data_IF_523078532869
#
_entry.id   IF_523078532869
#
_cell.length_a   1.000
_cell.length_b   1.000
_cell.length_c   1.000
_cell.angle_alpha   90.00
_cell.angle_beta   90.00
_cell.angle_gamma   90.00
#
_symmetry.space_group_name_H-M   'P 1'
#
loop_
_entity.id
_entity.type
_entity.pdbx_description
1 polymer ?
#
# COMPACT_ATOMS: atom_id res chain seq x y z
N UNK A 1 2.88 22.38 -26.16
CA UNK A 1 4.27 21.60 -25.55
C UNK A 1 3.46 19.64 -25.37
N UNK A 2 3.78 18.60 -26.67
CA UNK A 2 3.43 17.29 -26.15
C UNK A 2 4.15 17.10 -25.12
N UNK A 3 2.97 16.61 -24.17
CA UNK A 3 3.35 15.45 -23.23
C UNK A 3 3.68 14.00 -23.18
N UNK A 4 5.10 13.64 -22.54
CA UNK A 4 5.96 13.32 -23.28
C UNK A 4 5.93 11.84 -23.13
N UNK A 5 6.03 10.90 -24.15
CA UNK A 5 5.45 9.60 -24.03
C UNK A 5 5.71 8.88 -23.19
N UNK A 6 4.70 8.25 -22.52
CA UNK A 6 4.78 7.25 -21.85
C UNK A 6 5.78 5.86 -21.99
N UNK A 7 6.54 5.20 -20.63
CA UNK A 7 7.55 3.79 -21.24
C UNK A 7 6.25 3.11 -21.46
N UNK A 8 6.99 1.84 -22.25
CA UNK A 8 6.31 0.74 -22.10
C UNK A 8 6.34 0.00 -21.22
N UNK A 9 7.78 0.34 -20.46
CA UNK A 9 8.22 -0.49 -19.15
C UNK A 9 9.31 -0.35 -18.68
N UNK A 10 9.27 0.10 -17.25
CA UNK A 10 10.47 0.48 -16.31
C UNK A 10 10.15 -0.38 -15.20
N UNK A 11 11.97 -0.18 -14.36
CA UNK A 11 12.32 -0.69 -13.27
C UNK A 11 11.21 -0.03 -11.91
N UNK A 12 10.22 -0.90 -11.99
CA UNK A 12 9.87 -0.30 -10.06
C UNK A 12 10.32 0.69 -9.57
N UNK A 13 12.10 0.10 -8.78
CA UNK A 13 12.60 0.67 -8.32
C UNK A 13 13.73 2.39 -8.73
N UNK A 14 13.26 2.39 -10.26
CA UNK A 14 13.25 3.25 -10.85
C UNK A 14 12.24 4.77 -10.56
N UNK A 15 11.18 4.29 -9.93
CA UNK A 15 9.75 5.25 -9.55
C UNK A 15 10.09 5.86 -8.74
N UNK A 16 10.54 6.80 -8.09
CA UNK A 16 10.41 7.52 -7.49
C UNK A 16 9.21 7.53 -6.17
N UNK A 17 9.69 7.08 -4.32
CA UNK A 17 9.12 6.93 -3.83
C UNK A 17 8.27 8.60 -3.53
N UNK A 18 6.78 8.33 -3.28
CA UNK A 18 5.96 9.61 -3.28
C UNK A 18 5.48 9.43 -1.83
N UNK A 19 5.72 10.84 -1.47
CA UNK A 19 5.13 11.65 -0.49
C UNK A 19 3.61 11.96 -0.63
N UNK A 20 2.65 11.21 0.45
CA UNK A 20 1.19 12.03 0.14
C UNK A 20 1.28 13.30 0.77
N UNK A 21 0.12 14.17 -0.05
CA UNK A 21 -0.32 15.14 0.04
C UNK A 21 -0.91 15.68 1.36
N UNK A 22 -1.58 14.78 1.70
CA UNK A 22 -2.11 14.70 3.28
C UNK A 22 -1.96 13.63 3.86
N UNK A 23 -0.82 13.80 4.86
CA UNK A 23 -0.20 12.83 5.49
C UNK A 23 -1.65 12.57 6.91
N UNK A 24 -1.02 11.53 7.64
CA UNK A 24 -1.86 11.94 8.96
C UNK A 24 -1.33 13.00 9.81
N UNK A 25 -2.14 13.54 10.57
CA UNK A 25 -1.78 14.58 12.03
C UNK A 25 -0.66 13.79 12.91
N UNK A 26 0.02 14.06 13.76
CA UNK A 26 0.27 13.67 14.89
C UNK A 26 -0.50 13.20 16.06
N UNK A 27 -0.85 12.33 16.65
CA UNK A 27 0.78 11.21 16.86
C UNK A 27 0.86 10.03 15.65
N UNK A 28 -0.29 10.32 14.88
CA UNK A 28 -0.68 9.37 13.82
C UNK A 28 0.53 9.07 12.83
N UNK A 29 1.10 10.59 12.37
CA UNK A 29 2.41 10.52 11.29
C UNK A 29 3.42 9.37 11.74
N UNK A 30 3.74 9.22 13.20
CA UNK A 30 4.95 8.90 13.90
C UNK A 30 4.58 7.14 13.72
N UNK A 31 3.50 6.80 13.64
CA UNK A 31 2.91 5.43 13.65
C UNK A 31 3.09 4.95 12.28
N UNK A 32 3.32 5.69 10.67
CA UNK A 32 3.49 5.23 9.66
C UNK A 32 4.53 5.86 9.54
N UNK A 33 5.58 6.28 9.94
CA UNK A 33 6.65 6.74 9.26
C UNK A 33 7.50 5.86 9.34
N UNK A 34 8.72 6.37 7.87
CA UNK A 34 9.66 5.39 7.47
C UNK A 34 9.38 4.42 6.27
N UNK A 35 7.52 4.03 6.23
CA UNK A 35 7.06 3.70 4.99
C UNK A 35 7.26 4.07 3.54
N UNK A 36 7.59 3.66 3.17
CA UNK A 36 8.26 3.94 0.88
C UNK A 36 7.15 3.58 0.09
N UNK A 37 6.53 4.50 -0.20
CA UNK A 37 5.59 3.89 -1.63
C UNK A 37 5.78 4.53 -2.62
N UNK A 38 5.85 3.78 -3.66
CA UNK A 38 6.13 4.04 -4.88
C UNK A 38 4.98 4.09 -5.97
N UNK A 39 3.96 4.47 -6.69
CA UNK A 39 3.08 4.34 -7.29
C UNK A 39 3.18 4.04 -8.72
N UNK A 40 3.78 2.82 -8.97
CA UNK A 40 3.98 2.66 -10.24
C UNK A 40 2.43 2.21 -11.33
N UNK A 41 1.37 2.72 -11.29
CA UNK A 41 0.54 2.80 -11.93
C UNK A 41 0.53 4.47 -12.37
N UNK A 42 0.89 5.62 -11.88
CA UNK A 42 1.31 6.84 -12.16
C UNK A 42 2.10 6.61 -13.59
N UNK A 43 3.02 6.42 -13.35
CA UNK A 43 4.29 5.89 -14.50
C UNK A 43 3.80 5.93 -15.46
N UNK A 44 2.47 4.61 -16.03
CA UNK A 44 1.88 4.70 -16.96
C UNK A 44 0.64 5.52 -17.09
N UNK A 45 0.23 6.06 -16.43
CA UNK A 45 -0.93 7.50 -16.20
C UNK A 45 -2.38 6.46 -16.21
N UNK A 46 -2.57 5.36 -15.45
CA UNK A 46 -3.51 4.37 -14.91
C UNK A 46 -4.64 5.50 -14.18
N UNK A 47 -5.74 5.26 -14.48
CA UNK A 47 -6.41 6.33 -13.70
C UNK A 47 -7.81 5.86 -13.17
N UNK A 48 -8.03 4.60 -13.35
CA UNK A 48 -9.20 3.33 -12.57
C UNK A 48 -8.65 3.17 -11.52
N UNK A 49 -7.39 2.56 -11.26
CA UNK A 49 -6.91 2.17 -10.33
C UNK A 49 -5.48 2.83 -9.68
N UNK A 50 -5.14 2.63 -8.81
CA UNK A 50 -4.17 2.69 -7.78
C UNK A 50 -3.17 1.91 -8.20
N UNK A 51 -1.69 1.52 -8.68
CA UNK A 51 -1.51 0.59 -7.94
C UNK A 51 0.30 0.66 -7.12
N UNK A 52 0.43 0.72 -6.17
CA UNK A 52 1.40 1.17 -5.59
C UNK A 52 2.51 -0.56 -4.89
N UNK A 53 3.81 0.13 -4.85
CA UNK A 53 4.97 -0.74 -4.83
C UNK A 53 4.65 0.03 -3.02
N UNK A 54 5.13 -0.57 -1.63
CA UNK A 54 5.22 -0.23 -0.80
C UNK A 54 6.20 -0.69 -0.27
N UNK A 55 7.21 0.06 0.55
CA UNK A 55 8.34 -0.94 1.68
C UNK A 55 7.91 -0.09 3.31
N UNK A 56 7.72 -1.60 3.61
CA UNK A 56 7.35 -1.16 5.34
C UNK A 56 8.94 -1.36 6.32
N UNK A 57 9.53 -0.51 7.13
CA UNK A 57 11.05 -1.32 7.67
C UNK A 57 10.24 -2.10 8.61
N UNK A 58 11.15 -2.45 9.74
CA UNK A 58 11.02 -2.92 10.62
C UNK A 58 10.10 -2.35 11.72
N UNK A 59 9.03 -2.62 12.65
CA UNK A 59 8.10 -1.99 13.52
C UNK A 59 7.47 -1.15 12.35
N UNK A 60 7.44 -0.63 11.33
CA UNK A 60 6.28 -0.20 10.01
C UNK A 60 5.31 -0.41 10.11
N UNK A 61 3.96 0.41 9.59
CA UNK A 61 2.88 -0.24 9.84
C UNK A 61 2.46 0.46 8.22
N UNK A 62 1.16 -0.42 8.13
CA UNK A 62 1.28 0.03 6.09
C UNK A 62 0.04 1.75 6.51
N UNK A 63 -0.67 1.09 7.24
CA UNK A 63 -2.04 2.59 7.35
C UNK A 63 -2.28 2.53 9.12
N UNK A 64 -2.63 3.52 9.34
CA UNK A 64 -4.06 3.48 10.49
C UNK A 64 -5.36 2.47 9.79
N UNK A 65 -5.36 2.14 10.97
CA UNK A 65 -6.58 0.63 11.02
C UNK A 65 -7.90 1.26 10.04
N UNK A 66 -8.14 0.81 9.06
CA UNK A 66 -9.17 1.81 8.79
C UNK A 66 -10.41 0.28 7.58
N UNK A 67 -11.44 0.84 6.78
CA UNK A 67 -12.55 0.13 5.82
C UNK A 67 -12.09 1.61 4.92
N UNK A 68 -12.54 0.86 3.31
CA UNK A 68 -13.18 1.38 2.96
C UNK A 68 -14.84 0.96 2.29
N UNK A 69 -15.37 2.66 2.24
CA UNK A 69 -16.67 2.32 1.91
C UNK A 69 -17.25 2.34 0.55
N UNK A 70 -16.29 2.42 -0.69
CA UNK A 70 -16.44 2.55 -2.01
C UNK A 70 -15.08 2.04 -2.52
N UNK A 71 -14.39 1.77 -2.42
CA UNK A 71 -12.88 1.43 -3.13
C UNK A 71 -12.99 0.06 -2.83
N UNK A 72 -12.73 -1.10 -3.44
CA UNK A 72 -12.18 -2.19 -3.09
C UNK A 72 -10.72 -2.32 -3.28
N UNK A 73 -10.28 -3.35 -2.43
CA UNK A 73 -8.82 -2.84 -2.00
C UNK A 73 -8.05 -4.51 -2.15
N UNK A 74 -6.96 -4.29 -2.96
CA UNK A 74 -5.99 -6.04 -2.79
C UNK A 74 -4.84 -5.81 -2.67
N UNK A 75 -4.28 -6.85 -1.33
CA UNK A 75 -2.58 -6.51 -1.60
C UNK A 75 -1.76 -8.18 -1.94
N UNK A 76 -0.92 -8.12 -2.28
CA UNK A 76 0.41 -9.10 -2.68
C UNK A 76 1.48 -9.18 -1.68
N UNK A 77 1.87 -9.79 -1.21
CA UNK A 77 3.25 -9.78 -0.26
C UNK A 77 4.29 -9.93 -1.48
N UNK A 78 5.36 -9.49 -1.86
CA UNK A 78 6.26 -9.40 -2.65
C UNK A 78 7.67 -10.41 -1.35
N UNK A 79 7.69 -9.42 -0.37
CA UNK A 79 8.83 -9.58 0.19
C UNK A 79 8.71 -9.41 1.75
N UNK A 80 9.43 -10.41 2.46
CA UNK A 80 9.36 -10.30 4.27
C UNK A 80 8.09 -10.55 4.69
N UNK A 81 7.95 -10.65 6.09
CA UNK A 81 7.18 -11.46 6.97
C UNK A 81 5.87 -10.28 7.40
N UNK A 82 5.35 -9.65 7.19
CA UNK A 82 4.22 -8.50 7.20
C UNK A 82 3.03 -9.17 8.01
N UNK A 83 2.54 -8.62 9.56
CA UNK A 83 1.02 -9.38 10.07
C UNK A 83 0.22 -8.22 9.35
N UNK A 84 -1.21 -9.31 9.09
CA UNK A 84 -2.13 -8.40 8.73
C UNK A 84 -3.14 -8.72 9.91
N UNK A 85 -3.50 -7.15 9.88
CA UNK A 85 -4.43 -6.88 11.06
C UNK A 85 -5.91 -7.03 10.63
N UNK A 86 -6.95 -7.73 10.95
CA UNK A 86 -8.17 -7.62 10.63
C UNK A 86 -8.81 -7.64 12.03
N UNK A 87 -10.63 -7.55 11.82
CA UNK A 87 -11.77 -7.50 12.84
C UNK A 87 -11.57 -8.72 13.30
N UNK A 88 -10.50 -9.85 12.42
CA UNK A 88 -11.18 -11.47 12.77
C UNK A 88 -9.35 -11.22 13.76
N UNK A 89 -8.51 -11.31 13.89
CA UNK A 89 -7.24 -11.35 14.23
C UNK A 89 -6.19 -10.97 13.52
N UNK A 90 -5.18 -11.28 13.72
CA UNK A 90 -4.12 -11.37 13.27
C UNK A 90 -3.45 -12.81 12.55
N UNK A 91 -2.70 -11.91 11.45
CA UNK A 91 -2.18 -13.15 10.09
C UNK A 91 -1.05 -13.26 9.65
N UNK A 92 -0.30 -13.71 10.53
CA UNK A 92 1.20 -13.61 9.52
C UNK A 92 1.18 -13.55 7.89
N UNK A 93 1.67 -13.39 7.33
CA UNK A 93 1.73 -13.15 5.77
C UNK A 93 3.39 -13.76 5.27
N UNK A 94 3.30 -14.34 4.19
CA UNK A 94 4.65 -14.39 3.68
C UNK A 94 4.89 -14.32 2.15
N UNK A 95 5.95 -14.27 1.47
CA UNK A 95 5.77 -13.82 0.05
C UNK A 95 4.89 -14.59 -0.66
N UNK A 96 4.23 -14.36 -1.65
CA UNK A 96 3.22 -15.13 -2.83
C UNK A 96 1.64 -14.91 -2.04
N UNK A 97 2.07 -14.75 -0.32
CA UNK A 97 0.22 -14.42 0.22
C UNK A 97 -0.36 -13.10 -0.46
N UNK A 98 -1.64 -13.42 -0.50
CA UNK A 98 -2.34 -11.87 -1.19
C UNK A 98 -3.73 -11.98 -0.03
N UNK A 99 -3.95 -10.66 0.28
CA UNK A 99 -5.39 -10.77 0.89
C UNK A 99 -6.36 -9.67 -0.45
N UNK A 100 -7.42 -9.75 0.06
CA UNK A 100 -8.72 -8.32 -0.28
C UNK A 100 -9.20 -7.91 0.38
N UNK A 101 -9.99 -6.77 0.20
CA UNK A 101 -10.61 -6.07 1.10
C UNK A 101 -11.88 -5.35 0.36
N UNK A 102 -13.59 -6.13 0.49
CA UNK A 102 -14.45 -5.47 -0.52
C UNK A 102 -14.81 -4.39 0.15
N UNK A 103 -15.22 -2.98 -0.90
CA UNK A 103 -15.36 -1.72 -0.35
C UNK A 103 -17.12 -2.14 0.66
N UNK A 104 -16.77 -1.47 1.92
CA UNK A 104 -18.62 -1.65 2.70
C UNK A 104 -18.40 -2.59 3.48
N UNK A 105 -17.79 -3.66 3.24
CA UNK A 105 -17.75 -5.50 4.09
C UNK A 105 -17.69 -4.50 5.37
N UNK A 106 -16.79 -3.29 5.66
CA UNK A 106 -16.47 -3.01 7.55
C UNK A 106 -15.55 -3.56 8.07
N UNK A 107 -14.54 -4.74 7.53
CA UNK A 107 -13.75 -5.27 7.99
C UNK A 107 -12.22 -4.46 8.08
N UNK A 108 -12.22 -3.88 8.89
CA UNK A 108 -10.99 -2.73 8.91
C UNK A 108 -9.55 -3.32 9.07
N UNK A 109 -8.96 -3.12 8.23
CA UNK A 109 -6.94 -3.53 8.00
C UNK A 109 -6.15 -2.84 7.95
N UNK A 110 -5.33 -3.62 8.49
CA UNK A 110 -3.93 -2.65 8.21
C UNK A 110 -2.85 -3.69 8.10
N UNK A 111 -1.14 -3.56 7.63
CA UNK A 111 -0.04 -4.07 7.63
C UNK A 111 0.72 -3.36 8.91
N UNK A 112 1.40 -4.78 9.80
CA UNK A 112 2.52 -4.09 10.44
C UNK A 112 3.62 -5.15 10.16
N UNK A 113 4.61 -4.90 10.27
CA UNK A 113 5.77 -5.75 9.85
C UNK A 113 6.34 -5.45 11.42
N UNK A 114 6.30 -6.62 12.03
CA UNK A 114 7.12 -6.95 13.37
C UNK A 114 8.46 -7.88 12.77
N UNK A 115 8.65 -8.03 11.85
CA UNK A 115 10.23 -8.72 11.76
C UNK A 115 11.24 -7.50 11.74
N UNK A 116 12.40 -7.87 11.81
CA UNK A 116 14.02 -7.81 12.34
C UNK A 116 14.49 -6.89 10.50
N UNK A 117 14.00 -7.57 9.16
CA UNK A 117 13.95 -6.76 8.33
C UNK A 117 12.67 -6.04 7.66
N UNK A 118 13.28 -5.61 6.34
CA UNK A 118 11.85 -5.16 5.66
C UNK A 118 10.82 -6.04 5.04
N UNK A 119 9.78 -5.66 4.99
CA UNK A 119 8.73 -5.76 3.91
C UNK A 119 8.43 -5.27 2.92
N UNK A 120 7.88 -5.91 1.98
CA UNK A 120 7.77 -5.11 0.35
C UNK A 120 6.11 -6.01 0.02
N UNK A 121 5.08 -4.91 -0.53
CA UNK A 121 3.95 -5.70 -0.97
C UNK A 121 3.52 -4.91 -1.66
N UNK A 122 2.74 -5.08 -2.99
CA UNK A 122 1.89 -4.57 -3.50
C UNK A 122 0.38 -3.89 -3.37
N UNK A 123 -0.37 -3.01 -3.38
CA UNK A 123 -1.57 -2.63 -2.99
C UNK A 123 -1.85 -2.00 -4.11
N UNK A 124 -2.96 -2.49 -4.35
CA UNK A 124 -4.48 -2.39 -5.73
C UNK A 124 -5.57 -1.55 -5.08
N UNK A 125 -6.04 -0.21 -5.66
CA UNK A 125 -7.64 -0.14 -5.48
C UNK A 125 -8.16 0.75 -6.19
N UNK A 126 -9.24 0.76 -6.32
CA UNK A 126 -9.92 1.68 -6.97
C UNK A 126 -9.35 3.10 -6.73
N UNK A 127 -9.74 4.17 -7.55
CA UNK A 127 -9.90 5.76 -7.47
C UNK A 127 -10.83 6.48 -7.11
N UNK A 128 -12.57 5.33 -6.98
CA UNK A 128 -13.14 6.15 -7.13
C UNK A 128 -13.11 7.19 -5.70
N UNK A 129 -13.81 8.32 -5.81
CA UNK A 129 -14.19 9.10 -4.37
C UNK A 129 -14.68 8.53 -3.74
N UNK A 130 -13.82 7.96 -2.34
CA UNK A 130 -14.61 7.13 -1.14
C UNK A 130 -15.09 8.50 0.11
#
# INVERSE_FOLDING_TARGET
>A
MSEPAKPAAIEAAAIPPVRPTRGYPEPFAARVAGRERRALGDAFGLTNFGVNLTRLPPGGMSALRHTHTREDEFIYIVEGEPVLVTNTGETPLRPGMCAGFKAGAGDAHHLINRSGRDAVYLEIGDRNAG
#
